data_IF_859125516607
#
_entry.id   IF_859125516607
#
_cell.length_a   1.000
_cell.length_b   1.000
_cell.length_c   1.000
_cell.angle_alpha   90.00
_cell.angle_beta   90.00
_cell.angle_gamma   90.00
#
_symmetry.space_group_name_H-M   'P 1'
#
loop_
_entity.id
_entity.type
_entity.pdbx_description
1 polymer ?
#
# COMPACT_ATOMS: atom_id res chain seq x y z
N UNK A 1 -2.46 -59.51 -63.51
CA UNK A 1 -3.65 -58.97 -62.13
C UNK A 1 -2.97 -59.80 -60.49
N UNK A 2 -2.19 -58.69 -60.15
CA UNK A 2 -1.54 -58.84 -58.57
C UNK A 2 -0.95 -57.78 -57.93
N UNK A 3 -2.04 -57.29 -57.49
CA UNK A 3 -1.40 -55.57 -57.04
C UNK A 3 -0.27 -55.79 -55.58
N UNK A 4 0.54 -55.05 -55.75
CA UNK A 4 1.27 -55.17 -54.19
C UNK A 4 0.66 -54.41 -53.60
N UNK A 5 0.62 -54.45 -52.38
CA UNK A 5 -0.56 -53.68 -50.97
C UNK A 5 0.78 -52.67 -50.39
N UNK A 6 0.48 -51.20 -50.22
CA UNK A 6 1.39 -50.70 -49.84
C UNK A 6 0.96 -50.40 -48.37
N UNK A 7 1.48 -51.27 -47.22
CA UNK A 7 1.38 -51.17 -45.97
C UNK A 7 1.88 -49.61 -45.29
N UNK A 8 1.12 -48.81 -44.61
CA UNK A 8 1.16 -47.50 -44.32
C UNK A 8 1.23 -48.03 -42.92
N UNK A 9 2.70 -47.79 -42.79
CA UNK A 9 3.06 -47.70 -41.17
C UNK A 9 3.00 -46.28 -40.54
N UNK A 10 2.39 -46.03 -39.11
CA UNK A 10 2.05 -45.05 -38.95
C UNK A 10 3.33 -45.05 -38.11
N UNK A 11 4.02 -43.21 -38.43
CA UNK A 11 5.09 -43.43 -37.64
C UNK A 11 5.04 -42.72 -36.35
N UNK A 12 5.46 -43.70 -35.49
CA UNK A 12 5.12 -43.70 -33.80
C UNK A 12 5.69 -42.36 -33.37
N UNK A 13 5.00 -41.34 -32.40
CA UNK A 13 5.43 -40.22 -32.19
C UNK A 13 6.21 -40.34 -30.91
N UNK A 14 7.43 -39.56 -31.67
CA UNK A 14 8.85 -39.56 -31.02
C UNK A 14 8.52 -39.22 -29.37
N UNK A 15 8.68 -39.69 -28.43
CA UNK A 15 8.45 -39.05 -27.12
C UNK A 15 8.61 -37.78 -26.71
N UNK A 16 7.49 -37.21 -26.40
CA UNK A 16 7.80 -36.21 -25.95
C UNK A 16 7.83 -35.95 -24.81
N UNK A 17 9.44 -34.98 -25.00
CA UNK A 17 10.33 -34.57 -24.14
C UNK A 17 9.28 -33.41 -23.39
N UNK A 18 8.52 -33.72 -22.04
CA UNK A 18 7.84 -32.87 -21.57
C UNK A 18 9.03 -32.39 -20.78
N UNK A 19 9.11 -31.10 -20.97
CA UNK A 19 9.76 -30.04 -20.81
C UNK A 19 9.41 -29.66 -20.16
N UNK A 20 9.80 -29.76 -18.19
CA UNK A 20 8.89 -29.36 -17.26
C UNK A 20 9.00 -27.64 -17.41
N UNK A 21 7.98 -27.37 -17.98
CA UNK A 21 7.80 -25.13 -18.10
C UNK A 21 7.25 -24.94 -17.04
N UNK A 22 7.65 -25.19 -15.98
CA UNK A 22 7.63 -24.54 -14.14
C UNK A 22 8.06 -23.06 -14.78
N UNK A 23 7.58 -22.66 -15.40
CA UNK A 23 7.61 -20.78 -15.63
C UNK A 23 7.47 -20.29 -14.07
N UNK A 24 8.66 -20.47 -13.54
CA UNK A 24 8.94 -19.78 -11.74
C UNK A 24 8.64 -18.10 -12.39
N UNK A 25 7.67 -17.80 -12.06
CA UNK A 25 7.04 -15.95 -11.69
C UNK A 25 8.49 -15.73 -11.12
N UNK A 26 8.46 -14.37 -12.41
CA UNK A 26 9.51 -13.16 -11.84
C UNK A 26 9.51 -12.82 -10.59
N UNK A 27 10.64 -13.34 -9.29
CA UNK A 27 10.86 -12.68 -7.80
C UNK A 27 10.92 -11.24 -8.04
N UNK A 28 9.81 -11.05 -7.15
CA UNK A 28 8.82 -9.82 -6.39
C UNK A 28 10.12 -8.92 -6.92
N UNK A 29 10.34 -7.71 -7.61
CA UNK A 29 11.26 -6.52 -7.47
C UNK A 29 11.63 -6.57 -5.99
N UNK A 30 13.14 -6.18 -5.50
CA UNK A 30 13.71 -5.89 -4.04
C UNK A 30 13.25 -4.31 -3.67
N UNK A 31 12.34 -4.35 -2.87
CA UNK A 31 12.20 -2.54 -2.86
C UNK A 31 13.71 -1.98 -2.52
N UNK A 32 13.39 -0.69 -2.91
CA UNK A 32 14.44 0.58 -2.22
C UNK A 32 14.56 0.99 -1.04
N UNK A 33 13.80 0.63 -0.39
CA UNK A 33 13.47 0.90 0.86
C UNK A 33 13.19 -0.49 1.80
N UNK A 34 13.39 -0.61 3.18
CA UNK A 34 13.53 -2.01 3.34
C UNK A 34 12.02 -1.75 3.85
N UNK A 35 11.30 -1.07 4.79
CA UNK A 35 10.64 0.03 5.18
C UNK A 35 9.87 1.13 5.36
N UNK A 36 8.56 0.90 6.01
CA UNK A 36 8.44 2.42 5.96
C UNK A 36 8.96 3.62 6.24
N UNK A 37 9.67 3.25 7.74
CA UNK A 37 10.55 3.79 8.39
C UNK A 37 11.82 4.33 7.83
N UNK A 38 12.29 3.31 6.94
CA UNK A 38 13.47 4.17 5.79
C UNK A 38 13.36 4.89 4.95
N UNK A 39 12.08 4.60 4.13
CA UNK A 39 11.63 5.86 3.20
C UNK A 39 11.36 7.08 3.89
N UNK A 40 10.59 7.64 4.87
CA UNK A 40 10.30 8.89 5.75
C UNK A 40 11.54 9.27 5.72
N UNK A 41 12.49 8.42 6.60
CA UNK A 41 14.06 8.97 6.98
C UNK A 41 14.95 9.22 6.22
N UNK A 42 14.94 8.20 5.45
CA UNK A 42 16.15 8.71 4.09
C UNK A 42 15.78 9.35 2.75
N UNK A 43 14.35 9.08 2.95
CA UNK A 43 13.78 10.38 1.35
C UNK A 43 12.69 11.13 1.71
N UNK A 44 11.90 10.86 2.33
CA UNK A 44 10.41 11.89 2.26
C UNK A 44 10.85 13.06 2.70
N UNK A 45 11.24 13.17 4.14
CA UNK A 45 11.49 14.53 4.76
C UNK A 45 12.80 15.59 3.71
N UNK A 46 13.92 14.73 3.40
CA UNK A 46 14.75 15.34 2.83
C UNK A 46 14.40 15.82 1.28
N UNK A 47 13.45 14.91 0.50
CA UNK A 47 12.67 15.47 -0.94
C UNK A 47 11.39 16.76 -0.83
N UNK A 48 11.07 16.26 0.47
CA UNK A 48 9.48 16.78 0.49
C UNK A 48 9.70 18.30 1.91
N UNK A 49 10.69 19.47 1.61
CA UNK A 49 10.84 20.58 2.20
C UNK A 49 10.07 21.55 2.33
N UNK A 50 9.20 21.43 3.30
CA UNK A 50 8.35 23.08 3.61
C UNK A 50 8.77 23.13 5.32
N UNK A 51 8.46 24.12 5.10
CA UNK A 51 8.66 24.81 6.96
C UNK A 51 7.24 24.95 7.33
N UNK A 52 7.30 23.92 8.14
CA UNK A 52 6.41 23.47 9.48
C UNK A 52 6.36 24.68 9.62
N UNK A 53 4.87 25.20 10.06
CA UNK A 53 4.49 26.82 10.64
C UNK A 53 2.93 26.44 11.03
N UNK A 54 3.29 26.52 12.29
CA UNK A 54 1.59 26.31 13.28
C UNK A 54 0.57 26.82 13.28
N UNK A 55 0.46 28.16 12.15
CA UNK A 55 -0.45 28.86 11.39
C UNK A 55 -1.18 28.24 9.94
N UNK A 56 -0.38 27.26 9.73
CA UNK A 56 -0.56 26.80 8.27
C UNK A 56 -0.07 25.51 7.13
N UNK A 57 0.67 24.99 8.41
CA UNK A 57 1.08 23.75 8.31
C UNK A 57 1.42 22.86 9.31
N UNK A 58 1.51 21.82 9.51
CA UNK A 58 1.60 21.01 10.63
C UNK A 58 2.54 19.67 9.98
N UNK A 59 3.37 19.32 10.93
CA UNK A 59 4.49 17.85 10.86
C UNK A 59 4.66 17.69 12.27
N UNK A 60 4.15 16.78 13.04
CA UNK A 60 5.19 15.95 14.21
C UNK A 60 6.03 14.93 13.84
N UNK A 61 7.40 15.24 14.27
CA UNK A 61 8.66 14.65 14.32
C UNK A 61 8.04 13.03 14.69
N UNK A 62 7.31 12.88 15.59
CA UNK A 62 6.76 11.76 16.52
C UNK A 62 5.84 11.06 15.30
N UNK A 63 5.72 11.29 13.54
CA UNK A 63 4.58 10.76 13.34
C UNK A 63 4.23 9.27 13.50
N UNK A 64 4.97 8.32 13.59
CA UNK A 64 4.40 7.27 14.31
C UNK A 64 3.54 6.62 15.54
N UNK A 65 3.38 7.94 15.86
CA UNK A 65 2.45 7.75 17.28
C UNK A 65 1.06 7.88 16.68
N UNK A 66 0.74 8.75 15.08
CA UNK A 66 -0.27 8.59 14.42
C UNK A 66 -0.96 7.52 13.46
N UNK A 67 -2.14 6.95 13.92
CA UNK A 67 -2.21 5.96 12.76
C UNK A 67 -2.34 6.35 11.85
N UNK A 68 -3.94 7.16 11.53
CA UNK A 68 -3.60 7.86 10.07
C UNK A 68 -2.88 8.33 9.20
N UNK A 69 -1.44 9.33 10.03
CA UNK A 69 -0.47 9.23 9.30
C UNK A 69 0.78 8.01 8.70
N UNK A 70 0.28 6.97 9.62
CA UNK A 70 1.15 5.81 9.65
C UNK A 70 0.46 5.03 8.70
N UNK A 71 -0.20 4.96 8.02
CA UNK A 71 -1.81 4.75 7.13
C UNK A 71 -1.19 5.49 5.97
N UNK A 72 -1.61 6.75 5.82
CA UNK A 72 -1.12 7.53 4.58
C UNK A 72 0.41 7.55 4.02
N UNK A 73 1.58 7.66 5.13
CA UNK A 73 2.40 7.18 4.93
C UNK A 73 2.74 6.00 4.12
N UNK A 74 2.08 4.76 4.77
CA UNK A 74 2.36 3.62 4.02
C UNK A 74 2.34 4.02 2.35
N UNK A 75 0.93 4.29 2.39
CA UNK A 75 0.11 4.38 1.05
C UNK A 75 0.95 5.03 0.30
N UNK A 76 2.18 6.18 0.56
CA UNK A 76 2.91 6.95 -0.10
C UNK A 76 4.43 6.28 -0.35
N UNK A 77 4.27 5.17 0.62
CA UNK A 77 5.75 4.79 0.34
C UNK A 77 5.35 3.23 -0.74
N UNK A 78 4.15 2.86 -0.71
CA UNK A 78 3.92 1.15 -1.47
C UNK A 78 3.78 2.24 -2.84
N UNK A 79 3.19 3.11 -2.82
CA UNK A 79 2.61 3.75 -4.45
C UNK A 79 4.26 4.38 -4.99
N UNK A 80 5.00 4.62 -4.62
CA UNK A 80 6.49 4.92 -4.47
C UNK A 80 7.13 3.97 -5.27
N UNK A 81 7.22 2.76 -4.38
CA UNK A 81 8.20 1.55 -4.86
C UNK A 81 7.36 0.75 -6.03
N UNK A 82 6.23 0.96 -5.99
CA UNK A 82 5.25 0.75 -7.66
C UNK A 82 5.41 1.20 -8.68
N UNK A 83 5.75 2.87 -8.78
CA UNK A 83 5.68 3.77 -9.62
C UNK A 83 7.27 4.07 -9.73
N UNK A 84 8.36 4.05 -9.27
CA UNK A 84 9.48 4.62 -9.41
C UNK A 84 9.86 3.57 -10.38
N UNK A 85 9.81 2.53 -11.18
CA UNK A 85 10.33 1.55 -12.15
C UNK A 85 9.03 1.48 -12.79
N UNK A 86 8.91 2.50 -13.37
CA UNK A 86 7.61 2.76 -14.51
C UNK A 86 8.76 2.98 -15.89
N UNK A 87 8.91 2.09 -16.58
CA UNK A 87 9.92 2.27 -17.95
C UNK A 87 8.97 3.06 -18.98
N UNK A 88 8.00 3.69 -18.60
CA UNK A 88 7.36 4.80 -19.70
C UNK A 88 8.24 5.94 -19.03
N UNK A 89 8.58 6.42 -17.91
CA UNK A 89 9.80 7.54 -17.55
C UNK A 89 8.15 8.99 -16.71
N UNK A 90 6.97 8.18 -16.84
CA UNK A 90 6.42 9.08 -16.28
C UNK A 90 6.31 8.54 -14.55
N UNK A 91 6.78 7.69 -14.34
CA UNK A 91 6.46 7.32 -13.05
C UNK A 91 6.65 8.25 -11.78
N UNK A 92 7.82 8.86 -11.86
CA UNK A 92 8.08 9.71 -10.29
C UNK A 92 6.64 11.03 -10.42
N UNK A 93 6.80 11.25 -11.54
CA UNK A 93 5.51 12.56 -12.07
C UNK A 93 3.76 12.06 -11.25
N UNK A 94 3.58 10.71 -11.74
CA UNK A 94 2.71 10.49 -11.52
C UNK A 94 2.49 10.08 -10.20
N UNK A 95 3.72 9.64 -9.49
CA UNK A 95 4.08 9.55 -8.14
C UNK A 95 3.73 11.21 -7.59
N UNK A 96 4.03 11.68 -7.73
CA UNK A 96 3.82 13.36 -7.13
C UNK A 96 2.29 13.83 -7.47
N UNK A 97 1.79 13.35 -8.59
CA UNK A 97 1.06 14.50 -8.58
C UNK A 97 -0.65 13.47 -8.15
N UNK A 98 -0.29 12.29 -8.10
CA UNK A 98 -1.48 11.15 -7.72
C UNK A 98 -1.45 10.44 -6.18
N UNK A 99 -0.29 10.67 -5.71
CA UNK A 99 0.05 10.14 -4.71
C UNK A 99 0.56 11.19 -3.29
N UNK A 100 1.38 11.72 -3.56
CA UNK A 100 2.30 12.27 -3.00
C UNK A 100 2.23 13.75 -2.54
N UNK A 101 1.18 14.48 -3.47
CA UNK A 101 0.66 15.75 -3.37
C UNK A 101 -0.39 16.01 -2.80
N UNK A 102 -1.29 14.87 -2.72
CA UNK A 102 -2.60 14.64 -2.22
C UNK A 102 -2.46 14.55 -0.55
N UNK A 103 -1.68 13.61 -0.41
CA UNK A 103 -1.50 12.87 0.97
C UNK A 103 -0.53 13.97 2.00
N UNK A 104 0.09 14.39 1.67
CA UNK A 104 1.24 15.51 1.69
C UNK A 104 0.07 16.61 2.17
N UNK A 105 -0.52 17.25 1.33
CA UNK A 105 -2.05 18.20 1.21
C UNK A 105 -2.89 18.31 2.77
N UNK A 106 -3.35 16.81 2.71
CA UNK A 106 -3.33 16.33 4.62
C UNK A 106 -2.71 15.77 5.62
N UNK A 107 -1.76 15.48 5.52
CA UNK A 107 -0.70 15.19 6.60
C UNK A 107 -0.24 16.26 7.06
N UNK A 108 -0.23 17.36 6.17
CA UNK A 108 0.26 18.68 6.54
C UNK A 108 -0.74 19.87 7.02
N UNK A 109 -2.13 19.35 6.78
CA UNK A 109 -2.87 20.44 7.26
C UNK A 109 -3.34 20.96 8.71
N UNK A 110 -3.64 21.93 8.91
CA UNK A 110 -4.03 22.74 10.00
C UNK A 110 -4.73 22.11 10.90
N UNK A 111 -6.25 21.05 10.57
CA UNK A 111 -6.54 20.13 10.45
C UNK A 111 -6.71 18.62 10.51
N UNK A 112 -5.72 18.59 9.90
CA UNK A 112 -4.95 17.14 9.63
C UNK A 112 -4.54 16.31 11.05
N UNK A 113 -4.08 14.85 10.18
CA UNK A 113 -3.44 14.33 11.83
C UNK A 113 -2.55 14.86 12.94
N UNK A 114 -2.35 15.68 12.20
CA UNK A 114 -1.10 16.84 13.33
C UNK A 114 -1.75 17.58 14.17
N UNK A 115 -2.57 17.93 13.91
CA UNK A 115 -3.44 19.04 14.35
C UNK A 115 -3.35 19.83 16.23
N UNK A 116 -2.96 18.60 16.91
CA UNK A 116 -2.71 18.85 17.95
C UNK A 116 -1.29 18.98 18.79
N UNK A 117 -0.46 18.77 17.39
CA UNK A 117 0.82 18.93 17.70
C UNK A 117 1.57 20.01 17.34
N UNK A 118 1.26 20.98 17.71
CA UNK A 118 1.32 22.38 17.25
C UNK A 118 2.62 23.28 17.83
N UNK A 119 3.36 22.59 19.13
CA UNK A 119 4.58 23.06 19.68
C UNK A 119 5.45 21.50 19.93
N UNK A 120 5.12 20.76 19.59
CA UNK A 120 5.45 19.21 19.60
C UNK A 120 4.35 17.99 19.70
N UNK A 121 5.20 17.08 19.90
CA UNK A 121 3.95 16.06 19.89
C UNK A 121 3.46 16.15 21.06
N UNK A 122 1.82 16.03 21.16
CA UNK A 122 1.23 15.76 22.08
C UNK A 122 0.28 14.10 21.60
N UNK A 123 0.98 13.65 23.17
CA UNK A 123 0.03 12.39 23.35
C UNK A 123 -1.66 12.78 23.72
N UNK A 124 -2.22 12.35 23.56
CA UNK A 124 -3.47 12.72 24.04
C UNK A 124 -3.52 12.43 25.43
N UNK A 125 -4.64 13.78 26.10
CA UNK A 125 -5.23 13.50 27.90
C UNK A 125 -4.57 12.04 28.81
N UNK A 126 -4.27 12.83 29.78
CA UNK A 126 -3.91 11.60 30.41
C UNK A 126 -4.60 10.80 30.84
N UNK A 127 -6.14 10.18 30.18
CA UNK A 127 -6.71 9.41 29.87
C UNK A 127 -6.54 7.66 29.30
N UNK A 128 -5.05 7.77 28.96
CA UNK A 128 -4.95 6.44 28.55
C UNK A 128 -5.57 5.64 27.31
N UNK A 129 -5.65 6.89 26.88
CA UNK A 129 -6.09 7.05 25.16
C UNK A 129 -4.79 6.79 24.42
N UNK A 130 -4.60 5.38 23.57
CA UNK A 130 -3.30 5.41 22.59
C UNK A 130 -3.63 5.67 21.60
N UNK A 131 -4.36 6.45 20.49
CA UNK A 131 -4.82 6.79 19.60
C UNK A 131 -4.47 8.86 19.79
N UNK A 132 -3.46 8.86 19.99
CA UNK A 132 -2.89 10.65 20.05
C UNK A 132 -3.99 11.35 20.89
N UNK A 133 -4.77 11.30 21.33
CA UNK A 133 -6.00 12.22 22.09
C UNK A 133 -7.09 12.37 21.41
N UNK A 134 -7.38 11.68 20.30
CA UNK A 134 -8.78 11.71 19.51
C UNK A 134 -9.83 10.76 19.68
N UNK A 135 -10.25 10.63 20.22
CA UNK A 135 -11.51 9.36 19.99
C UNK A 135 -12.08 9.09 18.69
N UNK A 136 -12.13 8.06 18.61
CA UNK A 136 -12.29 6.88 17.52
C UNK A 136 -13.59 8.28 16.71
N UNK A 137 -14.12 7.71 15.43
CA UNK A 137 -15.86 8.57 14.86
C UNK A 137 -16.81 8.13 15.65
N UNK A 138 -17.54 8.31 15.96
CA UNK A 138 -18.79 7.46 17.11
C UNK A 138 -19.15 6.74 15.69
N UNK A 139 -19.46 5.57 15.66
CA UNK A 139 -20.21 4.52 15.50
C UNK A 139 -21.30 3.68 16.21
N UNK A 140 -22.23 3.24 15.93
CA UNK A 140 -22.43 1.76 16.09
C UNK A 140 -22.34 1.02 15.25
N UNK A 141 -22.69 -0.43 15.82
CA UNK A 141 -21.93 -1.54 15.29
C UNK A 141 -23.50 -2.01 14.31
N UNK A 142 -22.75 -2.22 12.86
CA UNK A 142 -23.03 -2.13 11.78
C UNK A 142 -24.58 -3.29 11.89
N UNK A 143 -25.66 -2.99 11.53
CA UNK A 143 -26.71 -3.86 11.47
C UNK A 143 -26.34 -5.00 10.58
N UNK A 144 -26.09 -6.59 10.87
CA UNK A 144 -25.64 -7.32 9.97
C UNK A 144 -26.66 -7.57 8.68
N UNK A 145 -28.17 -7.72 9.38
CA UNK A 145 -29.00 -7.94 8.60
C UNK A 145 -29.23 -7.03 7.30
N UNK A 146 -28.82 -5.48 7.65
CA UNK A 146 -28.82 -4.62 6.68
C UNK A 146 -28.33 -4.67 5.74
N UNK A 147 -26.98 -5.43 6.15
CA UNK A 147 -25.81 -5.69 4.90
C UNK A 147 -25.69 -6.97 4.51
N UNK A 148 -26.80 -7.97 4.75
CA UNK A 148 -26.41 -9.60 3.88
C UNK A 148 -27.10 -9.46 2.67
N UNK A 149 -27.80 -8.31 2.20
CA UNK A 149 -28.46 -8.29 0.86
C UNK A 149 -27.41 -7.44 -0.04
N UNK A 150 -26.44 -6.81 0.24
CA UNK A 150 -25.35 -6.44 -0.17
C UNK A 150 -24.08 -7.13 -0.33
N UNK A 151 -23.69 -8.88 -0.15
CA UNK A 151 -23.02 -9.90 0.16
C UNK A 151 -21.42 -9.28 0.88
N UNK A 152 -22.01 -7.79 1.75
CA UNK A 152 -20.87 -7.08 2.14
C UNK A 152 -20.71 -8.15 3.48
N UNK A 153 -20.90 -8.86 3.99
CA UNK A 153 -20.36 -9.69 4.96
C UNK A 153 -19.69 -11.23 4.47
N UNK A 154 -18.45 -11.01 4.95
CA UNK A 154 -17.50 -12.23 4.88
C UNK A 154 -18.06 -13.36 6.19
N UNK A 155 -18.85 -14.54 5.76
CA UNK A 155 -18.82 -15.15 6.48
C UNK A 155 -18.10 -16.12 7.27
N UNK A 156 -16.82 -16.00 7.36
CA UNK A 156 -15.47 -16.40 7.73
C UNK A 156 -14.57 -15.36 8.32
N UNK A 157 -14.54 -15.58 10.12
CA UNK A 157 -13.42 -14.99 10.95
C UNK A 157 -12.06 -14.61 9.61
N UNK A 158 -12.48 -13.00 8.95
CA UNK A 158 -11.26 -12.42 8.33
C UNK A 158 -10.17 -11.84 9.64
N UNK A 159 -8.91 -12.55 9.62
CA UNK A 159 -8.01 -12.23 10.98
C UNK A 159 -7.77 -10.91 10.50
N UNK A 160 -7.95 -9.83 11.54
CA UNK A 160 -7.62 -8.62 11.61
C UNK A 160 -6.24 -8.43 11.59
N UNK A 161 -5.60 -7.76 10.43
CA UNK A 161 -4.19 -7.57 10.42
C UNK A 161 -3.64 -6.46 11.78
N UNK A 162 -3.09 -6.98 12.35
CA UNK A 162 -2.34 -6.54 13.51
C UNK A 162 -1.30 -5.66 12.90
#
# INVERSE_FOLDING_TARGET
MMGEEIEFRPRRPESANTADNTRSAPEPPKPAFTNLVDFVQQRLVFVYRRVPDSAARRWCPEWWRHDEAVLRLAALWRAYEALRRDDTGLGLSNWWLQHADPHMRVLMSVDGPFELCKKGHRDGDDDGNPHYGIAPLPHIEADRDAFAALDAWAESEIPRAA
#
